data_IF_136671671406
#
_entry.id   IF_136671671406
#
_cell.length_a   1.000
_cell.length_b   1.000
_cell.length_c   1.000
_cell.angle_alpha   90.00
_cell.angle_beta   90.00
_cell.angle_gamma   90.00
#
_symmetry.space_group_name_H-M   'P 1'
#
loop_
_entity.id
_entity.type
_entity.pdbx_description
1 polymer ?
#
# COMPACT_ATOMS: atom_id res chain seq x y z
N UNK A 1 -31.90 19.87 3.05
CA UNK A 1 -31.90 17.93 1.72
C UNK A 1 -30.88 17.67 1.95
N UNK A 2 -31.15 16.17 2.36
CA UNK A 2 -29.94 15.01 2.58
C UNK A 2 -30.05 15.07 0.80
N UNK A 3 -28.24 15.32 0.70
CA UNK A 3 -27.95 14.53 -0.73
C UNK A 3 -27.59 12.55 -0.29
N UNK A 4 -28.26 11.81 -1.35
CA UNK A 4 -28.91 10.54 -1.13
C UNK A 4 -27.21 10.59 -2.07
N UNK A 5 -25.98 10.15 -1.43
CA UNK A 5 -24.56 9.36 -1.36
C UNK A 5 -25.14 8.00 -1.96
N UNK A 6 -24.28 7.85 -3.22
CA UNK A 6 -24.84 6.16 -3.39
C UNK A 6 -23.27 5.52 -4.01
N UNK A 7 -22.55 4.92 -3.36
CA UNK A 7 -21.37 3.90 -3.44
C UNK A 7 -21.61 2.98 -4.81
N UNK A 8 -21.26 3.27 -5.49
CA UNK A 8 -20.81 2.15 -6.77
C UNK A 8 -19.23 2.06 -6.97
N UNK A 9 -19.06 0.43 -6.85
CA UNK A 9 -17.47 -0.36 -6.77
C UNK A 9 -16.78 -0.22 -8.72
N UNK A 10 -16.12 0.80 -9.00
CA UNK A 10 -15.57 0.92 -10.04
C UNK A 10 -14.79 -0.08 -10.38
N UNK A 11 -14.23 -0.79 -9.60
CA UNK A 11 -12.87 -2.00 -9.88
C UNK A 11 -12.46 -2.80 -8.58
N UNK A 12 -12.22 -4.18 -8.76
CA UNK A 12 -11.70 -4.70 -7.70
C UNK A 12 -10.44 -5.46 -7.96
N UNK A 13 -9.17 -5.39 -6.91
CA UNK A 13 -7.82 -5.62 -7.24
C UNK A 13 -7.83 -6.60 -6.27
N UNK A 14 -7.15 -7.55 -6.97
CA UNK A 14 -6.43 -8.66 -5.35
C UNK A 14 -5.38 -8.23 -5.74
N UNK A 15 -4.82 -7.78 -4.16
CA UNK A 15 -3.55 -7.52 -3.59
C UNK A 15 -2.78 -8.54 -3.04
N UNK A 16 -3.17 -9.66 -3.35
CA UNK A 16 -2.55 -10.98 -2.56
C UNK A 16 -2.69 -11.24 -1.15
N UNK A 17 -2.14 -9.88 -0.24
CA UNK A 17 -2.29 -9.62 1.07
C UNK A 17 -3.21 -8.31 1.37
N UNK A 18 -4.02 -8.39 2.69
CA UNK A 18 -4.84 -7.85 3.01
C UNK A 18 -4.14 -6.32 2.67
N UNK A 19 -4.83 -5.35 2.39
CA UNK A 19 -4.92 -3.66 1.62
C UNK A 19 -5.28 -3.04 3.15
N UNK A 20 -4.33 -2.43 3.58
CA UNK A 20 -4.69 -1.98 4.81
C UNK A 20 -4.48 0.00 5.18
N UNK A 21 -3.56 0.22 4.45
CA UNK A 21 -4.16 2.01 3.58
C UNK A 21 -3.59 2.13 2.28
N UNK A 22 -4.35 2.88 2.21
CA UNK A 22 -4.75 3.57 0.58
C UNK A 22 -4.32 4.97 0.55
N UNK A 23 -3.56 5.68 -0.15
CA UNK A 23 -3.64 7.43 -0.44
C UNK A 23 -3.45 7.66 -1.55
N UNK A 24 -4.65 8.32 -2.03
CA UNK A 24 -4.27 9.11 -3.66
C UNK A 24 -3.53 10.30 -3.62
N UNK A 25 -2.32 10.36 -4.58
CA UNK A 25 -1.19 11.31 -4.69
C UNK A 25 -1.66 12.71 -4.61
N UNK A 26 -1.25 13.62 -3.63
CA UNK A 26 -2.03 15.21 -3.83
C UNK A 26 -1.51 15.95 -4.77
N UNK A 27 -0.03 15.74 -5.30
CA UNK A 27 0.93 16.37 -5.86
C UNK A 27 0.17 16.99 -6.99
N UNK A 28 0.32 18.23 -7.56
CA UNK A 28 -0.19 18.47 -9.07
C UNK A 28 0.93 17.97 -10.19
N UNK A 29 0.06 17.17 -10.82
CA UNK A 29 0.58 16.03 -12.24
C UNK A 29 0.55 14.59 -11.80
N UNK A 30 -0.13 14.29 -10.79
CA UNK A 30 0.42 13.08 -10.15
C UNK A 30 -0.80 12.55 -9.09
N UNK A 31 -1.94 12.85 -9.51
CA UNK A 31 -3.02 12.84 -9.20
C UNK A 31 -3.85 11.50 -9.95
N UNK A 32 -3.42 10.85 -10.78
CA UNK A 32 -3.87 9.73 -10.98
C UNK A 32 -2.73 8.61 -10.47
N UNK A 33 -2.00 8.92 -9.24
CA UNK A 33 -1.35 7.80 -8.73
C UNK A 33 -1.83 7.59 -7.12
N UNK A 34 -2.64 6.01 -7.14
CA UNK A 34 -2.95 5.74 -5.57
C UNK A 34 -1.50 5.10 -5.15
N UNK A 35 -1.25 5.21 -4.36
CA UNK A 35 -0.58 4.20 -3.32
C UNK A 35 -1.60 3.53 -2.12
N UNK A 36 -0.64 1.76 -2.64
CA UNK A 36 -1.64 0.80 -1.29
C UNK A 36 -0.22 0.37 -0.36
N UNK A 37 -0.54 -0.14 0.59
CA UNK A 37 0.04 -0.85 1.43
C UNK A 37 -0.77 -1.77 2.02
N UNK A 38 -0.41 -2.82 2.39
CA UNK A 38 -0.96 -4.29 3.13
C UNK A 38 0.30 -4.81 4.05
N UNK A 39 -1.13 -5.31 5.32
CA UNK A 39 -0.56 -5.97 6.23
C UNK A 39 -0.52 -7.31 5.95
N UNK A 40 0.19 -8.57 6.22
CA UNK A 40 -0.16 -9.97 6.01
C UNK A 40 0.68 -10.53 7.54
N UNK A 41 -0.07 -10.88 8.67
CA UNK A 41 0.41 -11.79 9.39
C UNK A 41 1.01 -13.18 9.27
N UNK A 42 1.93 -13.12 8.97
CA UNK A 42 2.03 -14.67 8.40
C UNK A 42 2.58 -15.60 9.77
N UNK A 43 1.92 -16.30 10.14
CA UNK A 43 2.24 -17.51 11.45
C UNK A 43 3.45 -18.45 10.87
N UNK A 44 4.36 -18.92 11.99
CA UNK A 44 5.34 -19.59 11.41
C UNK A 44 4.74 -21.52 11.61
N UNK A 45 4.94 -22.02 10.24
CA UNK A 45 4.33 -22.93 9.66
C UNK A 45 4.78 -24.25 11.04
N UNK A 46 3.82 -25.10 11.69
CA UNK A 46 3.90 -25.90 12.27
C UNK A 46 3.82 -27.28 11.48
N UNK A 47 5.00 -27.63 11.33
CA UNK A 47 5.45 -28.93 10.56
C UNK A 47 4.03 -29.98 11.44
N UNK A 48 3.62 -30.96 11.00
CA UNK A 48 2.61 -32.21 11.21
C UNK A 48 3.79 -32.84 11.71
N UNK A 49 3.64 -33.02 13.39
CA UNK A 49 3.99 -33.87 14.21
C UNK A 49 5.19 -33.10 15.06
N UNK A 50 5.87 -32.05 14.99
CA UNK A 50 6.50 -31.50 16.10
C UNK A 50 5.80 -30.66 16.96
N UNK A 51 6.02 -31.34 18.28
CA UNK A 51 5.37 -30.73 19.47
C UNK A 51 5.60 -29.32 19.62
N UNK A 52 4.68 -28.75 19.34
CA UNK A 52 4.90 -27.29 20.47
C UNK A 52 5.74 -26.70 21.34
N UNK A 53 7.00 -26.78 20.84
CA UNK A 53 8.33 -26.16 21.64
C UNK A 53 7.60 -25.23 22.45
N UNK A 54 7.06 -24.61 23.49
CA UNK A 54 6.58 -22.95 23.82
C UNK A 54 7.63 -22.07 23.72
N UNK A 55 8.32 -22.01 23.22
CA UNK A 55 9.24 -20.85 22.66
C UNK A 55 10.08 -21.67 20.75
N UNK A 56 9.58 -20.71 19.80
CA UNK A 56 10.14 -19.40 19.73
C UNK A 56 10.15 -19.23 18.24
N UNK A 57 8.62 -19.00 17.81
CA UNK A 57 8.98 -17.78 16.13
C UNK A 57 8.16 -16.88 16.62
N UNK A 58 8.19 -15.51 16.81
CA UNK A 58 7.47 -14.50 16.83
C UNK A 58 6.73 -14.85 14.70
N UNK A 59 5.63 -14.01 15.26
CA UNK A 59 4.64 -13.93 14.06
C UNK A 59 5.64 -12.92 13.24
N UNK A 60 5.69 -13.32 11.56
CA UNK A 60 6.36 -12.16 10.62
C UNK A 60 5.29 -11.72 10.23
N UNK A 61 5.68 -10.28 10.16
CA UNK A 61 4.46 -9.10 9.71
C UNK A 61 5.17 -8.95 8.14
N UNK A 62 4.70 -9.49 7.14
CA UNK A 62 4.55 -9.38 5.73
C UNK A 62 3.79 -8.39 5.05
N UNK A 63 4.59 -7.51 3.97
CA UNK A 63 3.74 -6.45 3.37
C UNK A 63 4.10 -6.10 2.16
N UNK A 64 3.36 -5.05 1.03
CA UNK A 64 3.95 -4.65 -0.02
C UNK A 64 3.49 -3.37 -0.33
N UNK A 65 4.02 -2.48 -0.62
CA UNK A 65 4.15 -1.70 -1.71
C UNK A 65 3.41 -1.71 -2.77
N UNK A 66 2.11 -0.94 -3.37
CA UNK A 66 1.51 -0.98 -4.54
C UNK A 66 1.48 0.08 -4.90
N UNK A 67 1.86 0.62 -5.65
CA UNK A 67 1.82 1.81 -6.89
C UNK A 67 0.90 2.00 -7.80
N UNK A 68 -0.36 2.21 -8.14
CA UNK A 68 -1.03 2.36 -9.00
C UNK A 68 -1.50 3.35 -10.21
N UNK A 69 -1.89 3.63 -11.08
CA UNK A 69 -1.78 4.48 -11.89
C UNK A 69 -3.60 4.24 -12.11
N UNK A 70 -4.52 5.39 -12.28
CA UNK A 70 -5.81 5.62 -12.79
C UNK A 70 -6.04 6.45 -13.37
N UNK A 71 -6.21 6.48 -14.44
CA UNK A 71 -6.76 8.12 -15.33
C UNK A 71 -8.30 8.08 -15.78
N UNK A 72 -8.43 9.28 -15.48
CA UNK A 72 -9.90 10.18 -15.59
C UNK A 72 -10.49 9.93 -17.01
N UNK A 73 -11.10 8.54 -17.31
CA UNK A 73 -11.90 8.00 -18.63
C UNK A 73 -12.46 6.72 -18.29
N UNK A 74 -13.99 6.86 -18.94
CA UNK A 74 -14.44 6.03 -18.48
C UNK A 74 -13.86 4.99 -18.66
N UNK A 75 -14.10 3.38 -18.02
CA UNK A 75 -13.30 1.92 -18.17
C UNK A 75 -11.91 2.11 -18.05
N UNK A 76 -11.04 2.65 -17.47
CA UNK A 76 -9.59 2.57 -17.51
C UNK A 76 -9.49 1.59 -16.21
N UNK A 77 -8.75 0.72 -16.61
CA UNK A 77 -8.16 -0.30 -15.43
C UNK A 77 -7.28 0.44 -14.23
N UNK A 78 -7.35 -0.07 -13.14
CA UNK A 78 -6.46 0.85 -11.78
C UNK A 78 -5.38 -0.68 -12.26
N UNK A 79 -4.26 0.39 -12.62
CA UNK A 79 -3.20 -0.41 -13.04
C UNK A 79 -1.92 -0.33 -12.52
N UNK A 80 -1.41 -1.64 -11.79
CA UNK A 80 -0.06 -2.00 -11.30
C UNK A 80 1.36 -1.21 -12.27
N UNK A 81 1.44 -0.25 -11.39
CA UNK A 81 3.12 0.46 -12.11
C UNK A 81 3.89 0.07 -11.43
N UNK A 82 3.67 -0.23 -10.50
CA UNK A 82 5.17 -0.58 -9.77
C UNK A 82 4.83 -1.60 -8.05
N UNK A 83 5.78 -2.75 -7.54
CA UNK A 83 5.17 -3.07 -6.78
C UNK A 83 6.81 -3.38 -5.65
N UNK A 84 6.61 -3.00 -4.48
CA UNK A 84 8.08 -3.63 -3.67
C UNK A 84 7.62 -4.14 -2.24
N UNK A 85 8.61 -5.28 -2.31
CA UNK A 85 8.39 -6.41 -1.64
C UNK A 85 9.12 -5.72 0.21
N UNK A 86 8.19 -5.40 1.10
CA UNK A 86 9.04 -5.09 2.39
C UNK A 86 8.12 -5.70 3.85
N UNK A 87 7.80 -5.64 4.62
CA UNK A 87 7.79 -5.60 6.06
C UNK A 87 5.89 -5.24 5.77
N UNK A 88 5.37 -5.24 6.75
CA UNK A 88 3.80 -4.60 6.89
C UNK A 88 4.02 -3.31 7.21
N UNK A 89 2.87 -2.72 6.15
CA UNK A 89 2.66 -0.76 6.22
C UNK A 89 1.46 -1.16 7.68
N UNK A 90 1.58 0.12 8.29
CA UNK A 90 0.53 0.53 9.13
C UNK A 90 0.13 1.80 8.84
N UNK A 91 1.11 2.47 7.88
CA UNK A 91 0.14 4.20 7.78
C UNK A 91 1.22 4.48 6.36
N UNK A 92 0.52 4.72 5.52
CA UNK A 92 1.16 5.82 4.30
C UNK A 92 0.72 7.88 4.29
N UNK A 93 1.45 8.17 4.01
CA UNK A 93 1.24 9.51 4.04
C UNK A 93 1.64 10.21 2.64
N UNK A 94 1.36 11.03 2.05
CA UNK A 94 2.20 11.92 1.08
C UNK A 94 2.30 13.17 1.35
N UNK A 95 3.29 13.71 1.41
CA UNK A 95 3.95 14.94 1.34
C UNK A 95 2.44 16.17 0.41
N UNK A 96 2.10 17.38 1.00
CA UNK A 96 1.05 17.79 0.29
C UNK A 96 2.26 18.94 -0.45
N UNK A 97 3.77 18.91 -0.50
CA UNK A 97 4.36 19.68 -1.11
C UNK A 97 5.37 18.99 -1.59
N UNK A 98 5.88 19.44 -2.85
CA UNK A 98 7.13 18.62 -3.66
C UNK A 98 8.34 18.56 -2.88
N UNK A 99 9.21 17.54 -2.57
CA UNK A 99 10.25 18.00 -2.07
C UNK A 99 11.39 17.62 -3.47
N UNK A 100 12.15 19.08 -3.36
CA UNK A 100 13.10 18.79 -4.84
C UNK A 100 12.30 18.56 -5.89
N UNK A 101 11.24 19.53 -6.09
CA UNK A 101 10.31 18.90 -7.37
C UNK A 101 9.78 17.65 -7.96
N UNK A 102 9.75 16.87 -6.54
CA UNK A 102 9.07 15.44 -6.33
C UNK A 102 7.82 14.83 -5.67
N UNK A 103 6.92 14.43 -5.95
CA UNK A 103 6.65 14.09 -4.40
C UNK A 103 6.77 13.05 -3.59
N UNK A 104 6.60 12.89 -2.30
CA UNK A 104 7.35 12.07 -1.71
C UNK A 104 6.15 11.59 -0.72
N UNK A 105 6.58 10.33 -0.41
CA UNK A 105 5.64 9.78 0.66
C UNK A 105 5.85 8.92 1.67
N UNK A 106 5.43 8.94 2.72
CA UNK A 106 6.20 8.58 4.05
C UNK A 106 5.58 7.49 4.48
N UNK A 107 6.08 6.37 4.55
CA UNK A 107 6.03 4.85 4.63
C UNK A 107 6.07 4.48 6.45
N UNK A 108 4.89 4.72 7.08
CA UNK A 108 5.55 3.58 8.39
C UNK A 108 5.09 2.32 8.69
N UNK A 109 6.49 1.06 8.98
CA UNK A 109 6.03 -0.11 8.78
C UNK A 109 6.26 -0.37 9.84
N UNK A 110 6.05 -2.15 9.96
CA UNK A 110 5.75 -2.83 11.02
C UNK A 110 7.31 -3.44 11.64
N UNK A 111 8.65 -2.72 11.38
CA UNK A 111 10.38 -2.66 12.16
C UNK A 111 9.94 -1.86 12.90
N UNK A 112 9.21 -0.80 12.93
CA UNK A 112 9.22 0.66 13.88
C UNK A 112 10.07 1.69 13.12
N UNK A 113 10.34 1.57 12.10
CA UNK A 113 10.84 2.61 10.97
C UNK A 113 9.91 3.46 10.18
N UNK A 114 10.00 5.02 9.60
CA UNK A 114 9.84 5.61 8.94
C UNK A 114 10.47 5.32 8.05
N UNK A 115 9.81 5.28 6.12
CA UNK A 115 11.02 5.42 4.91
C UNK A 115 9.83 6.33 4.54
N UNK A 116 10.81 7.28 3.97
CA UNK A 116 10.54 8.25 2.75
C UNK A 116 10.97 7.98 1.07
N UNK A 117 10.19 7.91 0.40
CA UNK A 117 10.30 7.69 -1.09
C UNK A 117 9.98 8.66 -1.85
N UNK A 118 10.53 9.21 -2.74
CA UNK A 118 10.33 9.81 -3.95
C UNK A 118 9.89 9.30 -5.32
N UNK A 119 8.96 9.76 -5.80
CA UNK A 119 8.45 9.25 -7.06
C UNK A 119 9.29 10.04 -8.13
N UNK A 120 9.60 9.01 -9.14
CA UNK A 120 10.67 9.26 -10.55
C UNK A 120 9.83 8.95 -11.71
N UNK A 121 9.36 10.25 -12.36
CA UNK A 121 8.51 10.09 -13.66
C UNK A 121 9.52 9.01 -14.58
N UNK A 122 8.67 8.38 -15.20
CA UNK A 122 8.92 8.29 -16.38
C UNK A 122 9.85 9.14 -17.75
N UNK A 123 11.70 8.71 -17.38
CA UNK A 123 12.11 9.65 -18.47
C UNK A 123 11.54 10.02 -19.66
#
# INVERSE_FOLDING_TARGET
MAFRCKAQTLQVVDTEYSADAVEWCPVEGWHNILACGTYQLKKPESEPGQSRSEGSETPVRLGRLYLYSFEDQMFTPLTEIQRLEMVAILDLKWCHIPIAGRPVLGIANAQGVVKLAHLMGSE
#
